data_IF_171402161889
#
_entry.id   IF_171402161889
#
_cell.length_a   1.000
_cell.length_b   1.000
_cell.length_c   1.000
_cell.angle_alpha   90.00
_cell.angle_beta   90.00
_cell.angle_gamma   90.00
#
_symmetry.space_group_name_H-M   'P 1'
#
loop_
_entity.id
_entity.type
_entity.pdbx_description
1 polymer ?
#
# COMPACT_ATOMS: atom_id res chain seq x y z
N UNK A 1 -5.65 5.82 20.12
CA UNK A 1 -6.44 7.17 20.24
C UNK A 1 -7.06 7.46 21.49
N UNK A 2 -7.68 9.07 22.03
CA UNK A 2 -8.03 9.20 22.82
C UNK A 2 -9.21 8.70 23.35
N UNK A 3 -10.03 8.66 22.31
CA UNK A 3 -11.60 7.72 22.35
C UNK A 3 -11.09 6.56 22.96
N UNK A 4 -10.51 5.61 22.19
CA UNK A 4 -10.41 4.10 22.85
C UNK A 4 -10.22 3.65 24.25
N UNK A 5 -9.43 5.23 24.85
CA UNK A 5 -8.80 4.89 26.20
C UNK A 5 -9.59 5.13 26.85
N UNK A 6 -10.77 6.42 26.47
CA UNK A 6 -11.91 6.83 27.36
C UNK A 6 -12.79 5.51 27.72
N UNK A 7 -13.10 5.02 26.11
CA UNK A 7 -13.89 4.01 26.48
C UNK A 7 -13.17 2.92 27.15
N UNK A 8 -12.09 2.86 27.42
CA UNK A 8 -11.62 1.51 28.13
C UNK A 8 -11.77 1.84 29.63
N UNK A 9 -11.09 2.77 29.63
CA UNK A 9 -11.67 3.88 31.41
C UNK A 9 -12.88 3.12 31.91
N UNK A 10 -13.67 3.28 31.23
CA UNK A 10 -15.32 3.72 31.44
C UNK A 10 -15.51 2.29 31.53
N UNK A 11 -15.64 1.14 30.75
CA UNK A 11 -15.89 -0.20 30.62
C UNK A 11 -14.89 -1.02 31.08
N UNK A 12 -13.98 -0.65 31.76
CA UNK A 12 -13.15 -1.33 32.38
C UNK A 12 -12.09 -2.88 31.63
N UNK A 13 -11.92 -2.13 30.18
CA UNK A 13 -11.34 -2.57 29.40
C UNK A 13 -12.02 -3.88 28.49
N UNK A 14 -13.03 -3.49 28.54
CA UNK A 14 -14.50 -3.90 27.66
C UNK A 14 -14.81 -3.56 26.64
N UNK A 15 -14.26 -1.93 26.46
CA UNK A 15 -15.04 -1.26 25.91
C UNK A 15 -14.74 -1.47 24.24
N UNK A 16 -13.97 -1.95 23.36
CA UNK A 16 -13.23 -1.84 22.29
C UNK A 16 -12.92 -3.31 21.16
N UNK A 17 -13.54 -3.20 20.45
CA UNK A 17 -13.20 -4.40 19.29
C UNK A 17 -12.68 -4.49 18.37
N UNK A 18 -11.60 -4.89 18.08
CA UNK A 18 -10.94 -4.64 16.45
C UNK A 18 -11.00 -5.76 15.78
N UNK A 19 -11.16 -5.38 14.99
CA UNK A 19 -11.19 -6.24 13.37
C UNK A 19 -10.02 -6.17 12.30
N UNK A 20 -9.54 -6.99 12.28
CA UNK A 20 -7.99 -6.75 11.20
C UNK A 20 -7.55 -7.76 10.75
N UNK A 21 -7.46 -8.11 8.98
CA UNK A 21 -6.81 -9.17 8.48
C UNK A 21 -5.40 -9.47 8.57
N UNK A 22 -5.11 -7.90 9.03
CA UNK A 22 -3.30 -7.79 9.40
C UNK A 22 -2.63 -6.38 10.17
N UNK A 23 -3.05 -7.41 11.34
CA UNK A 23 -2.42 -6.82 13.19
C UNK A 23 -1.59 -6.49 13.15
N UNK A 24 -0.23 -6.77 12.13
CA UNK A 24 1.00 -6.32 11.52
C UNK A 24 1.52 -6.06 10.57
N UNK A 25 1.61 -5.16 10.09
CA UNK A 25 1.62 -4.57 8.12
C UNK A 25 3.06 -4.02 8.07
N UNK A 26 3.13 -2.81 8.87
CA UNK A 26 4.47 -2.33 8.73
C UNK A 26 5.80 -2.30 9.55
N UNK A 27 5.41 -2.17 10.73
CA UNK A 27 6.24 -2.28 12.05
C UNK A 27 5.76 -3.34 13.27
N UNK A 28 6.96 -4.35 13.57
CA UNK A 28 6.43 -5.20 14.82
C UNK A 28 6.17 -4.42 16.17
N UNK A 29 6.22 -3.04 16.01
CA UNK A 29 5.67 -2.16 17.32
C UNK A 29 4.16 -1.96 16.89
N UNK A 30 3.41 -2.44 15.82
CA UNK A 30 2.35 -2.14 15.92
C UNK A 30 1.41 -3.16 16.82
N UNK A 31 1.97 -4.23 16.87
CA UNK A 31 1.60 -5.28 17.95
C UNK A 31 1.58 -4.75 19.58
N UNK A 32 2.47 -3.98 19.82
CA UNK A 32 2.37 -3.38 20.98
C UNK A 32 1.37 -2.22 21.52
N UNK A 33 0.89 -1.71 20.29
CA UNK A 33 0.06 -0.58 19.70
C UNK A 33 -1.41 -1.49 20.24
N UNK A 34 -1.91 -2.45 19.94
CA UNK A 34 -2.87 -3.47 19.85
C UNK A 34 -2.89 -3.80 21.30
N UNK A 35 -1.74 -4.87 21.74
CA UNK A 35 -1.92 -5.37 23.18
C UNK A 35 -2.18 -3.80 23.98
N UNK A 36 -1.60 -2.31 24.02
CA UNK A 36 -1.84 -1.67 25.07
C UNK A 36 -3.61 -1.32 24.75
N UNK A 37 -4.29 -1.59 23.76
CA UNK A 37 -5.70 -1.12 23.76
C UNK A 37 -6.79 -2.38 24.38
N UNK A 38 -6.52 -3.08 24.22
CA UNK A 38 -6.55 -4.57 24.34
C UNK A 38 -6.13 -5.68 25.88
N UNK A 39 -5.08 -4.95 26.04
CA UNK A 39 -4.47 -5.63 27.45
C UNK A 39 -3.41 -5.00 28.55
N UNK A 40 -3.91 -3.86 28.48
CA UNK A 40 -3.31 -2.87 28.78
C UNK A 40 -2.93 -3.65 30.66
N UNK A 41 -3.56 -3.84 31.18
CA UNK A 41 -3.87 -4.26 32.57
C UNK A 41 -2.45 -5.42 32.75
N UNK A 42 -2.68 -6.36 31.76
CA UNK A 42 -1.74 -7.42 31.36
C UNK A 42 -0.36 -7.16 31.41
N UNK A 43 -0.24 -5.94 30.34
CA UNK A 43 1.00 -5.26 29.94
C UNK A 43 1.53 -4.76 31.18
N UNK A 44 0.69 -4.04 32.36
CA UNK A 44 1.51 -3.21 33.32
C UNK A 44 1.92 -4.25 34.59
N UNK A 45 1.14 -5.50 34.86
CA UNK A 45 1.11 -6.59 35.65
C UNK A 45 2.31 -7.32 35.78
N UNK A 46 2.80 -7.20 34.08
CA UNK A 46 4.38 -8.35 33.69
C UNK A 46 5.43 -6.69 33.26
N UNK A 47 5.12 -5.45 33.96
CA UNK A 47 6.05 -4.51 33.54
C UNK A 47 6.36 -4.05 32.41
N UNK A 48 5.45 -4.55 31.08
CA UNK A 48 5.34 -4.69 29.74
C UNK A 48 4.73 -2.81 29.48
N UNK A 49 4.26 -2.27 30.12
CA UNK A 49 3.49 -1.21 30.00
C UNK A 49 4.18 0.07 28.65
N UNK A 50 5.51 -0.04 29.47
CA UNK A 50 6.55 0.79 28.70
C UNK A 50 6.97 0.13 27.27
N UNK A 51 7.08 0.93 26.12
CA UNK A 51 7.57 0.41 24.84
C UNK A 51 8.64 -0.17 24.58
N UNK A 52 9.85 0.53 25.65
CA UNK A 52 11.42 -0.18 25.40
C UNK A 52 11.29 -1.48 26.36
N UNK A 53 10.85 -1.31 27.67
CA UNK A 53 10.53 -2.69 28.12
C UNK A 53 9.93 -4.13 27.43
N UNK A 54 8.69 -3.55 26.79
CA UNK A 54 8.05 -4.84 25.63
C UNK A 54 9.12 -4.86 24.62
N UNK A 55 9.84 -3.84 24.29
CA UNK A 55 10.65 -4.16 22.93
C UNK A 55 12.17 -4.60 23.10
N UNK A 56 12.12 -4.65 24.40
CA UNK A 56 13.26 -5.70 25.22
C UNK A 56 13.43 -6.71 25.01
N UNK A 57 12.19 -7.10 25.67
CA UNK A 57 11.73 -8.59 26.04
C UNK A 57 11.17 -9.25 24.88
N UNK A 58 10.48 -8.54 24.12
CA UNK A 58 10.22 -9.43 22.75
C UNK A 58 10.43 -8.94 21.54
N UNK A 59 11.94 -7.92 21.12
CA UNK A 59 12.61 -7.54 19.97
C UNK A 59 13.75 -7.41 20.19
N UNK A 60 14.01 -8.10 18.30
CA UNK A 60 15.80 -7.85 18.21
C UNK A 60 15.44 -7.16 17.25
N UNK A 61 16.50 -5.64 17.62
CA UNK A 61 17.02 -5.25 16.54
C UNK A 61 17.97 -5.57 14.88
N UNK A 62 17.62 -5.34 13.58
CA UNK A 62 18.55 -5.80 12.65
C UNK A 62 19.17 -4.81 12.53
N UNK A 63 20.24 -4.48 12.07
CA UNK A 63 21.17 -3.72 11.14
C UNK A 63 21.09 -4.61 9.63
N UNK A 64 20.84 -3.42 9.10
CA UNK A 64 20.97 -3.95 7.30
C UNK A 64 21.32 -2.92 6.69
N UNK A 65 22.35 -3.55 5.81
CA UNK A 65 22.46 -2.66 4.46
C UNK A 65 21.88 -2.37 3.69
N UNK A 66 21.14 -1.39 3.31
CA UNK A 66 20.19 -1.15 2.04
C UNK A 66 20.31 0.12 1.12
N UNK A 67 20.06 0.19 -0.05
CA UNK A 67 20.37 0.74 -1.21
C UNK A 67 19.71 2.09 -0.41
N UNK A 68 20.09 3.18 -0.94
CA UNK A 68 20.05 4.49 -0.29
C UNK A 68 18.76 5.40 -0.84
N UNK A 69 17.81 5.93 -0.43
CA UNK A 69 16.48 6.32 -0.97
C UNK A 69 16.36 7.01 -2.66
N UNK A 70 18.04 7.41 -2.58
CA UNK A 70 18.39 8.42 -3.48
C UNK A 70 18.90 7.43 -4.74
N UNK A 71 19.09 6.23 -4.54
CA UNK A 71 19.45 5.08 -5.76
C UNK A 71 20.64 5.25 -5.90
N UNK A 72 21.48 5.83 -5.10
CA UNK A 72 23.21 6.12 -5.18
C UNK A 72 24.11 5.41 -3.57
N UNK A 73 24.89 4.84 -4.08
CA UNK A 73 25.21 4.32 -2.66
C UNK A 73 24.47 3.53 -1.88
N UNK A 74 24.76 3.04 -0.77
CA UNK A 74 24.58 2.15 0.23
C UNK A 74 24.23 2.88 2.07
N UNK A 75 23.09 2.55 2.81
CA UNK A 75 23.24 2.80 4.23
C UNK A 75 22.89 1.51 4.93
N UNK A 76 23.88 1.98 6.65
CA UNK A 76 23.29 0.88 7.20
C UNK A 76 21.78 1.67 7.71
N UNK A 77 21.31 0.92 8.15
CA UNK A 77 19.43 1.05 8.80
C UNK A 77 19.69 -0.08 9.67
N UNK A 78 19.60 0.52 10.92
CA UNK A 78 19.01 -0.64 12.22
C UNK A 78 17.49 0.02 12.33
N UNK A 79 16.54 -1.36 12.76
CA UNK A 79 14.75 -1.67 12.59
C UNK A 79 14.89 -2.64 13.21
N UNK A 80 13.63 -2.78 14.56
CA UNK A 80 12.90 -3.61 14.74
C UNK A 80 12.60 -4.75 13.65
N UNK A 81 13.26 -5.41 13.65
CA UNK A 81 12.82 -6.40 12.16
C UNK A 81 12.24 -7.91 12.86
N UNK A 82 12.92 -8.69 14.10
CA UNK A 82 12.50 -9.87 14.54
C UNK A 82 11.85 -9.63 15.71
N UNK A 83 10.63 -11.18 16.01
CA UNK A 83 10.61 -11.26 17.18
C UNK A 83 11.44 -12.10 18.00
N UNK A 84 11.49 -11.88 19.32
CA UNK A 84 11.92 -12.39 20.58
C UNK A 84 11.17 -12.67 21.37
N UNK A 85 11.03 -14.37 21.89
CA UNK A 85 10.09 -14.54 23.01
C UNK A 85 8.91 -14.85 22.26
N UNK A 86 9.15 -15.40 21.31
CA UNK A 86 7.27 -15.18 20.28
C UNK A 86 7.11 -16.25 21.22
N UNK A 87 6.76 -17.28 21.71
CA UNK A 87 5.94 -18.19 22.59
C UNK A 87 4.76 -17.62 23.33
N UNK A 88 5.96 -16.69 24.30
CA UNK A 88 5.27 -15.74 24.93
C UNK A 88 4.46 -14.51 24.69
N UNK A 89 4.79 -13.80 23.92
CA UNK A 89 4.32 -13.02 23.30
C UNK A 89 2.61 -13.32 22.53
N UNK A 90 2.68 -14.49 21.92
CA UNK A 90 1.41 -15.19 21.60
C UNK A 90 0.30 -16.01 22.78
N UNK A 91 0.98 -16.16 23.45
CA UNK A 91 0.44 -16.54 24.68
C UNK A 91 -0.49 -15.00 25.02
N UNK A 92 -0.06 -14.13 25.55
CA UNK A 92 0.24 -13.13 26.41
C UNK A 92 -0.98 -12.19 25.15
N UNK A 93 -1.00 -12.65 24.05
CA UNK A 93 -1.85 -11.45 22.81
C UNK A 93 -3.15 -12.82 22.29
N UNK A 94 -2.93 -13.82 22.76
CA UNK A 94 -4.47 -14.56 22.32
C UNK A 94 -5.16 -14.82 23.72
N UNK A 95 -4.56 -14.25 24.79
CA UNK A 95 -5.74 -13.81 26.05
C UNK A 95 -7.02 -12.95 25.55
N UNK A 96 -6.36 -12.30 24.67
CA UNK A 96 -7.43 -10.88 24.22
C UNK A 96 -7.92 -11.15 22.55
N UNK A 97 -6.92 -11.69 21.78
CA UNK A 97 -7.29 -11.71 21.00
C UNK A 97 -7.68 -13.53 20.08
N UNK A 98 -8.78 -13.05 19.18
CA UNK A 98 -9.22 -14.42 18.38
C UNK A 98 -8.50 -14.35 17.08
N UNK A 99 -7.88 -15.14 16.91
CA UNK A 99 -7.16 -15.44 15.63
C UNK A 99 -7.53 -16.75 14.92
N UNK A 100 -7.58 -16.06 13.75
CA UNK A 100 -8.08 -16.85 12.71
C UNK A 100 -6.84 -17.23 11.11
N UNK A 101 -6.49 -18.09 11.17
CA UNK A 101 -5.96 -18.05 9.62
C UNK A 101 -6.44 -18.79 8.82
N UNK A 102 -6.10 -18.32 7.28
CA UNK A 102 -6.68 -19.14 6.11
C UNK A 102 -6.84 -20.77 6.53
N UNK A 103 -5.79 -21.13 7.21
CA UNK A 103 -5.54 -22.50 7.21
C UNK A 103 -7.18 -23.15 8.57
N UNK A 104 -7.53 -22.59 9.63
CA UNK A 104 -8.35 -22.78 10.59
C UNK A 104 -9.71 -22.40 10.13
N UNK A 105 -9.62 -21.74 9.13
CA UNK A 105 -11.04 -21.22 8.49
C UNK A 105 -11.41 -22.09 7.40
N UNK A 106 -10.71 -23.26 6.37
CA UNK A 106 -10.22 -23.87 5.67
C UNK A 106 -11.20 -23.17 4.97
N UNK A 107 -10.70 -21.95 4.28
CA UNK A 107 -11.07 -21.28 3.16
C UNK A 107 -11.11 -22.14 1.63
N UNK A 108 -12.23 -21.91 1.10
CA UNK A 108 -12.14 -22.52 -0.51
C UNK A 108 -10.97 -21.31 -1.16
N UNK A 109 -10.14 -21.58 -1.36
CA UNK A 109 -8.99 -20.97 -1.97
C UNK A 109 -8.25 -21.29 -3.23
N UNK A 110 -8.43 -20.76 -3.96
CA UNK A 110 -8.21 -21.27 -5.57
C UNK A 110 -6.66 -21.00 -6.05
N UNK A 111 -6.55 -21.66 -6.96
CA UNK A 111 -5.14 -22.07 -7.46
C UNK A 111 -4.88 -20.84 -8.38
N UNK A 112 -3.74 -20.26 -7.56
CA UNK A 112 -3.31 -19.10 -8.50
C UNK A 112 -1.73 -19.12 -8.98
N UNK A 113 -0.99 -17.91 -9.70
CA UNK A 113 -0.01 -17.82 -10.40
C UNK A 113 0.31 -16.92 -10.42
N UNK A 114 1.78 -16.12 -9.74
CA UNK A 114 1.40 -14.51 -9.77
C UNK A 114 2.62 -14.69 -10.83
N UNK A 115 2.33 -13.85 -11.87
CA UNK A 115 3.13 -13.14 -13.39
C UNK A 115 3.28 -11.97 -12.99
N UNK A 116 4.75 -11.62 -12.98
CA UNK A 116 5.25 -9.97 -12.72
C UNK A 116 5.30 -9.67 -14.37
N UNK A 117 5.27 -8.66 -14.96
CA UNK A 117 4.60 -7.99 -15.86
C UNK A 117 5.62 -6.72 -15.87
N UNK A 118 6.74 -6.68 -16.41
CA UNK A 118 8.07 -5.41 -16.36
C UNK A 118 8.10 -5.27 -17.42
N UNK A 119 8.07 -3.46 -17.36
CA UNK A 119 7.81 -2.91 -18.11
C UNK A 119 9.06 -1.88 -18.45
N UNK A 120 9.70 -1.59 -19.71
CA UNK A 120 10.93 -0.79 -19.52
C UNK A 120 10.02 0.97 -19.40
N UNK A 121 10.96 1.52 -18.80
CA UNK A 121 11.01 3.10 -18.80
C UNK A 121 11.14 3.97 -19.89
N UNK A 122 10.11 5.12 -19.95
CA UNK A 122 10.59 5.66 -21.17
C UNK A 122 11.75 6.72 -20.97
N UNK A 123 12.16 7.43 -22.15
CA UNK A 123 13.36 7.85 -22.10
C UNK A 123 13.16 9.16 -21.25
N UNK A 124 11.89 10.10 -21.54
CA UNK A 124 11.54 10.86 -20.67
C UNK A 124 11.41 10.67 -19.06
N UNK A 125 11.00 9.61 -18.88
CA UNK A 125 11.07 8.93 -17.29
C UNK A 125 12.14 9.10 -16.89
N UNK A 126 13.16 8.10 -17.51
CA UNK A 126 14.95 8.69 -17.43
C UNK A 126 15.42 9.42 -16.83
N UNK A 127 15.17 10.50 -17.34
CA UNK A 127 15.54 11.64 -17.39
C UNK A 127 14.70 12.43 -16.06
N UNK A 128 13.58 12.35 -15.93
CA UNK A 128 12.94 12.58 -14.62
C UNK A 128 13.13 11.70 -13.58
N UNK A 129 13.72 10.35 -13.68
CA UNK A 129 14.37 9.93 -12.35
C UNK A 129 15.53 10.41 -11.99
N UNK A 130 16.52 10.80 -12.62
CA UNK A 130 17.55 11.47 -12.47
C UNK A 130 17.12 12.90 -11.93
N UNK A 131 16.48 13.63 -12.55
CA UNK A 131 16.07 14.76 -11.87
C UNK A 131 15.70 14.67 -10.37
N UNK A 132 14.67 13.28 -9.93
CA UNK A 132 14.05 13.63 -8.63
C UNK A 132 16.13 12.69 -7.57
N UNK A 133 16.77 12.30 -8.29
CA UNK A 133 17.66 11.69 -7.63
C UNK A 133 18.51 13.10 -7.50
N UNK A 134 18.84 13.95 -7.72
CA UNK A 134 19.57 15.35 -7.90
C UNK A 134 19.02 16.40 -6.74
N UNK A 135 17.69 16.17 -6.67
CA UNK A 135 16.93 16.76 -5.75
C UNK A 135 16.88 16.37 -4.18
N UNK A 136 17.27 14.78 -4.25
CA UNK A 136 17.57 13.76 -3.29
C UNK A 136 18.67 14.06 -2.55
N UNK A 137 19.69 13.99 -3.15
CA UNK A 137 21.31 14.65 -2.74
C UNK A 137 21.01 16.38 -2.41
N UNK A 138 20.59 17.25 -3.05
CA UNK A 138 20.50 18.67 -2.48
C UNK A 138 19.71 18.37 -0.96
N UNK A 139 18.63 17.78 -0.67
CA UNK A 139 17.90 17.53 0.16
C UNK A 139 19.04 16.89 1.55
N UNK A 140 19.79 15.74 1.16
CA UNK A 140 20.60 15.07 2.06
C UNK A 140 21.82 15.99 2.04
N UNK A 141 22.21 16.83 1.44
CA UNK A 141 23.17 18.02 1.91
C UNK A 141 22.50 18.84 2.75
N UNK A 142 21.50 18.86 3.01
CA UNK A 142 21.02 20.31 3.39
C UNK A 142 20.92 21.32 3.20
N UNK A 143 21.12 21.62 1.65
CA UNK A 143 20.88 22.98 0.74
C UNK A 143 19.32 23.38 0.44
N UNK A 144 18.92 22.65 0.76
CA UNK A 144 17.01 22.56 0.63
C UNK A 144 16.16 23.09 1.66
N UNK A 145 15.18 23.69 1.90
CA UNK A 145 14.13 23.95 2.90
C UNK A 145 13.33 22.94 2.87
N UNK A 146 12.92 22.28 4.06
CA UNK A 146 12.02 21.25 4.20
C UNK A 146 10.86 21.72 3.52
N UNK A 147 10.49 22.73 3.69
CA UNK A 147 9.33 23.42 3.25
C UNK A 147 9.34 23.42 1.97
N UNK A 148 10.18 23.90 1.17
CA UNK A 148 10.24 23.98 -0.35
C UNK A 148 10.50 22.55 -1.21
N UNK A 149 11.07 21.75 -0.40
CA UNK A 149 11.22 20.31 -1.14
C UNK A 149 11.87 19.49 0.10
N UNK A 150 11.22 18.11 0.08
CA UNK A 150 11.65 17.10 1.29
C UNK A 150 11.33 15.78 0.65
N UNK A 151 12.23 14.71 1.11
CA UNK A 151 12.10 13.17 0.64
C UNK A 151 11.00 12.53 0.44
N UNK A 152 9.52 12.89 1.27
CA UNK A 152 8.12 12.76 1.33
C UNK A 152 7.70 13.14 -0.15
N UNK A 153 7.51 14.17 -0.66
CA UNK A 153 7.31 14.95 -1.84
C UNK A 153 8.08 14.14 -3.19
N UNK A 154 9.41 13.71 -2.73
CA UNK A 154 9.95 12.91 -3.76
C UNK A 154 9.54 11.48 -4.02
N UNK A 155 9.72 11.03 -2.93
CA UNK A 155 9.18 9.35 -2.90
C UNK A 155 7.58 9.02 -3.65
N UNK A 156 6.57 10.41 -3.36
CA UNK A 156 5.24 10.53 -3.79
C UNK A 156 5.36 10.69 -5.62
N UNK A 157 6.28 12.11 -6.00
CA UNK A 157 6.37 12.28 -7.38
C UNK A 157 6.95 10.67 -7.95
N UNK A 158 7.92 10.10 -7.54
CA UNK A 158 8.54 8.70 -8.40
C UNK A 158 7.87 7.50 -7.50
N UNK A 159 6.65 7.17 -7.26
CA UNK A 159 5.64 6.72 -7.39
C UNK A 159 4.71 7.13 -8.11
N UNK A 160 4.21 8.16 -8.67
CA UNK A 160 3.96 8.41 -9.82
C UNK A 160 4.27 8.36 -11.16
N UNK A 161 5.82 9.18 -11.20
CA UNK A 161 5.97 9.12 -12.21
C UNK A 161 6.27 7.15 -12.91
N UNK A 162 6.40 6.00 -11.76
CA UNK A 162 6.63 4.97 -12.17
C UNK A 162 5.37 4.56 -12.66
N UNK A 163 4.22 4.99 -12.42
CA UNK A 163 3.10 4.76 -12.45
C UNK A 163 2.63 5.24 -14.43
N UNK A 164 2.82 6.58 -14.27
CA UNK A 164 2.48 7.12 -15.72
C UNK A 164 2.81 8.34 -15.49
N UNK A 165 4.08 9.05 -16.35
CA UNK A 165 4.69 9.83 -16.33
C UNK A 165 3.64 11.04 -16.78
N UNK A 166 2.09 11.04 -17.32
CA UNK A 166 1.48 12.12 -17.50
C UNK A 166 0.60 12.56 -15.93
N UNK A 167 1.13 11.72 -15.08
CA UNK A 167 1.11 12.45 -13.49
C UNK A 167 1.80 13.43 -13.06
N UNK A 168 3.11 13.34 -13.67
CA UNK A 168 3.67 14.53 -13.27
C UNK A 168 3.40 15.07 -14.05
N UNK A 169 2.96 15.44 -15.64
CA UNK A 169 2.36 16.60 -15.94
C UNK A 169 1.74 15.78 -17.26
N UNK A 170 0.18 16.61 -17.36
CA UNK A 170 -0.35 15.87 -18.02
C UNK A 170 -0.45 16.41 -19.95
N UNK A 171 0.36 17.00 -19.85
CA UNK A 171 0.80 17.40 -21.10
C UNK A 171 1.91 16.27 -22.06
N UNK A 172 2.52 15.33 -21.09
CA UNK A 172 3.80 14.80 -21.71
C UNK A 172 2.72 13.66 -22.60
N UNK A 173 3.53 12.83 -23.81
CA UNK A 173 2.62 12.15 -24.00
C UNK A 173 2.72 10.84 -23.58
N UNK A 174 1.24 10.16 -23.97
CA UNK A 174 1.59 8.60 -23.40
C UNK A 174 2.84 7.79 -23.95
N UNK A 175 3.70 6.82 -23.31
CA UNK A 175 4.38 5.90 -23.08
C UNK A 175 3.44 4.43 -23.80
N UNK A 176 3.73 3.71 -25.00
CA UNK A 176 3.26 2.91 -25.50
C UNK A 176 3.90 1.94 -24.09
N UNK A 177 5.17 1.54 -23.70
CA UNK A 177 5.44 0.58 -22.33
C UNK A 177 4.89 1.12 -20.97
N UNK A 178 4.25 1.85 -20.57
CA UNK A 178 3.45 2.39 -19.71
C UNK A 178 2.87 1.29 -19.28
N UNK A 179 3.37 0.94 -17.86
CA UNK A 179 2.10 0.32 -16.71
C UNK A 179 0.92 0.03 -17.45
N UNK A 180 0.05 1.53 -17.90
CA UNK A 180 -1.39 1.73 -17.93
C UNK A 180 -1.90 0.76 -19.07
N UNK A 181 -0.33 0.83 -20.09
CA UNK A 181 -1.14 0.30 -21.26
C UNK A 181 -0.28 -1.08 -21.42
N UNK A 182 0.58 -1.59 -20.50
CA UNK A 182 0.60 -3.02 -20.46
C UNK A 182 -0.29 -3.69 -19.79
N UNK A 183 -1.34 -3.31 -18.83
CA UNK A 183 -2.51 -3.65 -18.19
C UNK A 183 -3.68 -3.64 -19.20
N UNK A 184 -3.77 -2.74 -19.98
CA UNK A 184 -4.96 -2.47 -20.56
C UNK A 184 -4.90 -3.57 -21.20
N UNK A 185 -3.38 -4.09 -22.30
CA UNK A 185 -4.09 -5.18 -23.04
C UNK A 185 -3.84 -6.55 -22.13
N UNK A 186 -3.53 -6.79 -21.13
CA UNK A 186 -3.45 -7.98 -20.39
C UNK A 186 -4.97 -8.12 -19.93
N UNK A 187 -5.57 -7.17 -19.45
CA UNK A 187 -6.96 -7.28 -19.14
C UNK A 187 -7.89 -7.35 -20.76
N UNK A 188 -7.38 -7.15 -21.59
CA UNK A 188 -8.33 -7.26 -22.67
C UNK A 188 -7.70 -8.75 -23.42
N UNK A 189 -6.70 -8.68 -23.15
CA UNK A 189 -6.03 -10.44 -23.91
C UNK A 189 -6.86 -11.65 -22.69
N UNK A 190 -6.85 -11.64 -21.34
CA UNK A 190 -7.97 -11.98 -20.03
C UNK A 190 -9.28 -12.20 -20.76
N UNK A 191 -9.62 -10.97 -20.89
CA UNK A 191 -11.49 -10.64 -20.93
C UNK A 191 -11.88 -11.60 -22.53
N UNK A 192 -10.66 -11.33 -23.78
CA UNK A 192 -11.47 -11.91 -24.43
C UNK A 192 -10.90 -13.56 -24.53
N UNK A 193 -9.70 -14.00 -24.19
CA UNK A 193 -9.42 -15.62 -23.79
C UNK A 193 -10.67 -16.29 -22.68
N UNK A 194 -11.48 -15.70 -22.28
CA UNK A 194 -12.74 -15.87 -21.25
C UNK A 194 -14.01 -15.53 -21.55
N UNK A 195 -14.21 -14.97 -22.60
CA UNK A 195 -15.54 -14.46 -23.13
C UNK A 195 -16.45 -15.20 -22.67
N UNK A 196 -16.94 -16.15 -22.97
CA UNK A 196 -17.20 -17.90 -23.30
C UNK A 196 -17.53 -18.32 -21.45
N UNK A 197 -16.94 -17.87 -20.68
CA UNK A 197 -16.65 -17.74 -18.92
C UNK A 197 -17.43 -16.34 -18.34
N UNK A 198 -17.48 -15.90 -18.98
CA UNK A 198 -17.65 -14.19 -18.49
C UNK A 198 -16.91 -14.12 -16.96
N UNK A 199 -15.84 -14.48 -17.04
CA UNK A 199 -15.16 -14.11 -15.76
C UNK A 199 -14.75 -12.58 -15.56
N UNK A 200 -14.70 -12.58 -14.30
CA UNK A 200 -14.37 -11.49 -13.55
C UNK A 200 -13.28 -10.86 -13.64
N UNK A 201 -12.30 -9.16 -13.74
CA UNK A 201 -10.89 -8.91 -13.70
C UNK A 201 -11.46 -8.14 -12.42
N UNK A 202 -10.12 -7.99 -11.60
CA UNK A 202 -10.53 -6.84 -10.61
C UNK A 202 -8.79 -6.39 -10.93
N UNK A 203 -9.19 -4.84 -11.28
CA UNK A 203 -8.08 -4.43 -11.15
C UNK A 203 -7.49 -3.71 -9.85
N UNK A 204 -6.47 -3.32 -9.07
CA UNK A 204 -6.28 -2.77 -8.06
C UNK A 204 -5.30 -1.31 -8.50
N UNK A 205 -5.93 -0.07 -8.49
CA UNK A 205 -4.76 0.93 -8.45
C UNK A 205 -4.44 1.53 -6.84
N UNK A 206 -3.88 2.11 -6.20
CA UNK A 206 -3.81 2.90 -5.05
C UNK A 206 -2.99 4.32 -5.34
N UNK A 207 -3.06 4.65 -6.85
CA UNK A 207 -2.82 6.08 -7.24
C UNK A 207 -3.62 6.36 -7.95
N UNK A 208 -3.84 7.81 -8.17
CA UNK A 208 -4.86 8.72 -9.14
C UNK A 208 -6.11 7.99 -9.07
N UNK A 209 -6.93 8.44 -7.70
CA UNK A 209 -7.94 7.70 -7.76
C UNK A 209 -8.99 8.94 -8.75
N UNK A 210 -10.26 8.54 -9.39
CA UNK A 210 -10.57 9.42 -10.41
C UNK A 210 -11.44 10.47 -9.56
N UNK A 211 -11.76 11.84 -9.90
CA UNK A 211 -12.20 12.66 -9.33
C UNK A 211 -13.60 13.33 -10.16
N UNK A 212 -13.24 12.87 -11.07
CA UNK A 212 -14.77 12.60 -12.62
C UNK A 212 -14.31 11.42 -12.89
N UNK A 213 -16.10 10.78 -12.71
CA UNK A 213 -16.19 9.13 -12.83
C UNK A 213 -16.26 9.06 -15.04
N UNK A 214 -16.66 10.73 -15.17
CA UNK A 214 -16.62 10.47 -16.70
C UNK A 214 -15.40 10.94 -17.34
N UNK A 215 -14.09 11.15 -17.09
CA UNK A 215 -12.81 11.81 -16.97
C UNK A 215 -12.64 10.96 -18.56
N UNK A 216 -13.40 9.64 -18.67
CA UNK A 216 -12.75 8.61 -19.75
C UNK A 216 -13.24 9.19 -21.44
N UNK A 217 -14.50 10.35 -21.27
CA UNK A 217 -15.09 10.86 -22.22
C UNK A 217 -13.83 11.87 -22.45
N UNK A 218 -13.31 12.43 -21.64
CA UNK A 218 -12.33 13.44 -22.28
C UNK A 218 -11.29 12.73 -22.95
N UNK A 219 -10.66 13.63 -24.10
CA UNK A 219 -9.44 13.50 -24.99
C UNK A 219 -8.36 13.70 -23.91
N UNK A 220 -7.78 14.49 -23.42
CA UNK A 220 -7.50 14.96 -22.41
C UNK A 220 -6.71 13.93 -20.97
N UNK A 221 -5.83 13.55 -20.54
CA UNK A 221 -5.11 12.86 -19.67
C UNK A 221 -5.79 13.20 -18.61
N UNK A 222 -6.82 12.86 -18.05
CA UNK A 222 -7.31 13.21 -16.35
C UNK A 222 -6.78 12.40 -15.22
N UNK A 223 -6.84 11.18 -14.88
CA UNK A 223 -6.16 10.08 -14.38
C UNK A 223 -6.31 8.83 -14.74
N UNK A 224 -5.40 7.59 -14.13
CA UNK A 224 -5.18 6.47 -14.43
C UNK A 224 -6.33 5.66 -14.57
N UNK A 225 -7.19 5.96 -13.54
CA UNK A 225 -8.80 5.46 -13.81
C UNK A 225 -9.64 5.09 -15.35
N UNK A 226 -9.50 6.56 -15.53
CA UNK A 226 -10.09 7.31 -16.45
C UNK A 226 -9.73 6.58 -18.10
N UNK A 227 -8.38 6.86 -17.92
CA UNK A 227 -7.54 6.52 -19.04
C UNK A 227 -7.53 4.76 -19.26
N UNK A 228 -7.18 4.16 -18.12
CA UNK A 228 -7.37 2.40 -18.32
C UNK A 228 -8.66 2.31 -18.70
N UNK A 229 -9.95 3.10 -18.30
CA UNK A 229 -11.56 2.89 -18.60
C UNK A 229 -11.24 2.99 -20.25
N UNK A 230 -10.84 4.30 -20.94
CA UNK A 230 -10.57 4.86 -21.80
C UNK A 230 -9.94 3.81 -22.76
N UNK A 231 -8.87 2.75 -22.60
CA UNK A 231 -7.75 1.94 -23.37
C UNK A 231 -8.52 0.80 -23.27
N UNK A 232 -9.39 0.42 -22.72
CA UNK A 232 -10.15 -0.59 -22.97
C UNK A 232 -10.91 -0.69 -23.68
N UNK A 233 -12.40 0.57 -23.44
CA UNK A 233 -13.41 0.77 -24.67
C UNK A 233 -12.77 1.21 -26.01
N UNK A 234 -11.60 1.57 -26.15
CA UNK A 234 -10.51 1.75 -27.79
C UNK A 234 -10.71 0.10 -28.21
N UNK A 235 -10.44 -0.86 -27.02
CA UNK A 235 -9.95 -1.89 -27.68
C UNK A 235 -11.04 -2.82 -27.79
N UNK A 236 -12.46 -2.11 -27.48
CA UNK A 236 -13.72 -2.81 -27.48
C UNK A 236 -14.57 -3.78 -26.45
N UNK A 237 -14.04 -3.54 -25.19
CA UNK A 237 -14.74 -4.33 -24.26
C UNK A 237 -16.01 -2.82 -24.09
N UNK A 238 -17.03 -3.97 -23.54
CA UNK A 238 -18.16 -2.74 -23.75
C UNK A 238 -18.18 -1.94 -22.46
N UNK A 239 -18.72 -0.71 -22.37
CA UNK A 239 -18.79 -0.02 -21.23
C UNK A 239 -19.50 -0.45 -19.93
N UNK A 240 -20.58 -1.49 -20.38
CA UNK A 240 -21.24 -1.71 -19.28
C UNK A 240 -20.02 -2.80 -18.26
N UNK A 241 -19.69 -3.37 -19.23
CA UNK A 241 -18.72 -4.39 -18.56
C UNK A 241 -17.46 -3.51 -17.55
N UNK A 242 -17.56 -2.17 -17.76
CA UNK A 242 -16.45 -1.57 -16.71
C UNK A 242 -16.97 -0.94 -15.69
N UNK A 243 -16.42 -0.95 -14.45
CA UNK A 243 -17.69 -0.34 -13.14
C UNK A 243 -16.18 -0.21 -12.62
N UNK A 244 -16.01 1.16 -11.94
CA UNK A 244 -15.02 1.79 -10.85
C UNK A 244 -15.61 0.92 -9.41
N UNK A 245 -15.29 1.07 -8.93
CA UNK A 245 -15.77 1.05 -7.31
C UNK A 245 -16.13 2.28 -6.66
N UNK A 246 -16.01 3.85 -6.87
CA UNK A 246 -16.11 4.70 -6.25
C UNK A 246 -17.46 5.07 -7.62
N UNK A 247 -18.13 4.52 -7.90
CA UNK A 247 -19.70 4.38 -8.35
C UNK A 247 -20.68 3.36 -7.62
N UNK A 248 -19.89 3.22 -6.58
CA UNK A 248 -20.78 2.03 -5.66
C UNK A 248 -21.23 3.04 -4.53
N UNK A 249 -21.98 3.94 -4.55
CA UNK A 249 -22.16 4.47 -3.36
C UNK A 249 -23.32 4.47 -2.39
N UNK A 250 -24.24 3.83 -2.28
CA UNK A 250 -25.25 2.75 -2.02
C UNK A 250 -24.92 1.20 -2.16
N UNK A 251 -25.79 0.68 -0.72
CA UNK A 251 -26.23 -0.45 -0.63
C UNK A 251 -27.34 -1.13 -1.49
N UNK A 252 -27.43 -0.56 -2.64
CA UNK A 252 -28.23 -1.45 -3.72
C UNK A 252 -28.16 -1.10 -5.24
N UNK A 253 -26.42 -1.26 -5.70
CA UNK A 253 -26.26 -1.25 -6.38
C UNK A 253 -24.97 -2.48 -6.52
#
# INVERSE_FOLDING_TARGET
SMKCRYLDEITGGKGSVFATGTPVSNSMAELYTMQRYLQYSGLKENSLEHFDNWASTFGETVTAIELAPEGTGYRAKTRFAKFHNLPELMSMFKEVADIQTAETLNLPTPEFENINVVVKPSEIQQEMVKALGERAEKIRSGTVDATEDNMLKITNEGRKLALDQRLMNPLLPDSESSKVNSCAENVYRIWNENSDKKSTQLVFCDLSTPKDLKGYEKEEFTDVYNELKKKLIQKGIPLDEIAFIHEADNEVK
#
